data_IF_687092877620
#
_entry.id   IF_687092877620
#
_cell.length_a   1.000
_cell.length_b   1.000
_cell.length_c   1.000
_cell.angle_alpha   90.00
_cell.angle_beta   90.00
_cell.angle_gamma   90.00
#
_symmetry.space_group_name_H-M   'P 1'
#
loop_
_entity.id
_entity.type
_entity.pdbx_description
1 polymer ?
#
# COMPACT_ATOMS: atom_id res chain seq x y z
N UNK A 1 -15.70 55.17 -54.92
CA UNK A 1 -15.87 55.78 -53.40
C UNK A 1 -15.99 57.23 -53.36
N UNK A 2 -17.07 57.57 -52.87
CA UNK A 2 -17.04 59.24 -52.95
C UNK A 2 -16.11 59.30 -51.77
N UNK A 3 -15.61 60.94 -51.79
CA UNK A 3 -15.09 61.17 -50.22
C UNK A 3 -16.25 61.51 -49.06
N UNK A 4 -17.11 61.89 -49.00
CA UNK A 4 -17.98 61.49 -48.31
C UNK A 4 -18.11 60.42 -47.44
N UNK A 5 -18.25 59.15 -48.67
CA UNK A 5 -18.53 58.08 -47.57
C UNK A 5 -17.01 57.07 -46.81
N UNK A 6 -16.04 57.50 -47.47
CA UNK A 6 -14.80 57.61 -46.68
C UNK A 6 -14.71 58.49 -45.64
N UNK A 7 -15.35 59.19 -45.49
CA UNK A 7 -15.46 60.13 -44.43
C UNK A 7 -16.14 59.41 -43.32
N UNK A 8 -17.22 59.31 -43.28
CA UNK A 8 -18.69 58.61 -42.34
C UNK A 8 -17.67 57.13 -42.08
N UNK A 9 -16.84 56.90 -43.15
CA UNK A 9 -16.51 55.36 -42.59
C UNK A 9 -15.10 55.95 -41.59
N UNK A 10 -14.80 56.47 -41.69
CA UNK A 10 -13.51 56.99 -40.44
C UNK A 10 -14.13 57.87 -39.35
N UNK A 11 -15.31 58.44 -39.27
CA UNK A 11 -15.98 58.70 -38.36
C UNK A 11 -16.88 57.74 -37.40
N UNK A 12 -17.35 56.36 -38.00
CA UNK A 12 -17.71 55.15 -37.38
C UNK A 12 -16.46 54.58 -37.25
N UNK A 13 -15.10 54.71 -37.47
CA UNK A 13 -14.07 54.01 -36.51
C UNK A 13 -13.39 54.16 -35.81
N UNK A 14 -13.84 55.89 -35.60
CA UNK A 14 -13.29 56.45 -34.48
C UNK A 14 -14.07 56.47 -33.46
N UNK A 15 -15.60 56.30 -33.80
CA UNK A 15 -16.09 56.20 -32.28
C UNK A 15 -16.44 54.92 -31.81
N UNK A 16 -16.37 53.33 -32.81
CA UNK A 16 -16.03 52.01 -32.18
C UNK A 16 -14.18 52.20 -31.64
N UNK A 17 -13.26 52.69 -31.45
CA UNK A 17 -12.49 52.70 -31.22
C UNK A 17 -12.46 53.55 -29.53
N UNK A 18 -13.29 54.76 -29.42
CA UNK A 18 -13.73 55.19 -28.55
C UNK A 18 -14.04 54.63 -27.37
N UNK A 19 -15.35 53.77 -27.92
CA UNK A 19 -16.46 52.76 -27.47
C UNK A 19 -15.16 51.40 -26.85
N UNK A 20 -14.23 50.87 -27.16
CA UNK A 20 -13.18 49.87 -27.01
C UNK A 20 -12.83 50.46 -26.06
N UNK A 21 -12.17 51.31 -26.08
CA UNK A 21 -11.05 52.39 -24.91
C UNK A 21 -11.72 52.37 -23.78
N UNK A 22 -13.04 53.02 -23.80
CA UNK A 22 -13.95 53.09 -22.61
C UNK A 22 -14.05 51.61 -21.92
N UNK A 23 -14.09 50.60 -22.58
CA UNK A 23 -15.20 49.15 -22.07
C UNK A 23 -13.34 48.65 -21.61
N UNK A 24 -12.16 49.01 -22.66
CA UNK A 24 -10.90 47.92 -21.93
C UNK A 24 -10.78 49.07 -20.32
N UNK A 25 -11.26 50.10 -20.67
CA UNK A 25 -10.72 51.25 -19.05
C UNK A 25 -11.80 50.97 -18.28
N UNK A 26 -12.67 50.20 -18.16
CA UNK A 26 -13.75 50.15 -17.27
C UNK A 26 -13.54 48.54 -16.61
N UNK A 27 -12.78 47.55 -17.63
CA UNK A 27 -12.23 46.24 -17.69
C UNK A 27 -11.12 46.61 -16.40
N UNK A 28 -10.23 47.03 -16.91
CA UNK A 28 -8.89 47.37 -16.22
C UNK A 28 -9.48 47.74 -14.70
N UNK A 29 -10.19 48.66 -14.68
CA UNK A 29 -10.48 49.26 -13.41
C UNK A 29 -11.10 47.61 -12.20
N UNK A 30 -11.57 47.12 -13.40
CA UNK A 30 -12.89 45.91 -12.37
C UNK A 30 -11.80 44.90 -12.06
N UNK A 31 -10.66 44.77 -13.28
CA UNK A 31 -9.45 43.86 -12.72
C UNK A 31 -8.36 44.34 -11.32
N UNK A 32 -8.21 46.02 -11.05
CA UNK A 32 -7.47 46.23 -10.31
C UNK A 32 -8.08 46.20 -9.10
N UNK A 33 -9.14 46.59 -8.75
CA UNK A 33 -10.22 46.40 -7.72
C UNK A 33 -10.79 45.11 -7.18
N UNK A 34 -10.56 44.03 -7.99
CA UNK A 34 -10.34 42.56 -7.88
C UNK A 34 -9.22 42.07 -7.12
N UNK A 35 -7.98 42.20 -7.73
CA UNK A 35 -6.74 42.79 -7.35
C UNK A 35 -6.74 43.02 -5.77
N UNK A 36 -7.15 43.90 -5.46
CA UNK A 36 -6.74 44.64 -4.03
C UNK A 36 -8.01 44.00 -3.26
N UNK A 37 -8.47 43.76 -3.12
CA UNK A 37 -9.97 42.80 -2.66
C UNK A 37 -8.97 41.84 -2.43
N UNK A 38 -8.53 40.97 -3.62
CA UNK A 38 -7.24 39.49 -2.87
C UNK A 38 -6.34 39.95 -2.17
N UNK A 39 -5.58 40.84 -2.36
CA UNK A 39 -4.69 41.37 -1.35
C UNK A 39 -4.92 41.94 0.16
N UNK A 40 -6.15 42.22 0.22
CA UNK A 40 -6.48 42.66 1.50
C UNK A 40 -7.09 41.48 1.87
N UNK A 41 -7.65 40.53 1.50
CA UNK A 41 -7.75 39.10 1.80
C UNK A 41 -6.66 38.30 2.44
N UNK A 42 -5.60 38.25 1.72
CA UNK A 42 -4.44 37.70 1.95
C UNK A 42 -3.71 38.38 2.94
N UNK A 43 -3.71 39.99 3.13
CA UNK A 43 -3.41 40.37 4.54
C UNK A 43 -4.08 40.03 5.62
N UNK A 44 -5.22 39.74 5.78
CA UNK A 44 -6.16 39.47 6.80
C UNK A 44 -5.42 38.01 6.76
N UNK A 45 -5.43 37.23 6.37
CA UNK A 45 -4.92 36.00 6.63
C UNK A 45 -3.90 36.05 7.13
N UNK A 46 -2.85 36.49 6.64
CA UNK A 46 -1.41 36.90 7.07
C UNK A 46 -1.66 37.32 8.81
N UNK A 47 -1.87 38.08 9.07
CA UNK A 47 -2.26 38.63 9.81
C UNK A 47 -2.74 38.06 10.89
N UNK A 48 -3.61 37.08 11.06
CA UNK A 48 -4.43 36.16 11.89
C UNK A 48 -3.32 35.14 12.01
N UNK A 49 -2.58 34.49 10.96
CA UNK A 49 -1.25 33.50 10.82
C UNK A 49 -0.47 34.16 11.92
N UNK A 50 -0.16 35.60 11.64
CA UNK A 50 0.89 35.79 12.64
C UNK A 50 0.38 36.02 14.03
N UNK A 51 -0.49 36.64 14.62
CA UNK A 51 -1.32 36.46 15.60
C UNK A 51 -1.30 34.88 16.00
N UNK A 52 -1.72 34.31 15.12
CA UNK A 52 -1.81 32.53 16.01
C UNK A 52 -0.36 31.93 16.02
N UNK A 53 0.33 32.21 15.52
CA UNK A 53 2.03 31.88 15.46
C UNK A 53 2.48 32.77 16.98
N UNK A 54 1.94 34.28 17.42
CA UNK A 54 2.49 34.29 18.10
C UNK A 54 1.64 34.01 19.59
N UNK A 55 0.56 33.24 19.18
CA UNK A 55 0.14 32.58 20.70
C UNK A 55 0.41 31.38 20.71
N UNK A 56 0.85 30.80 19.97
CA UNK A 56 1.21 29.15 19.73
C UNK A 56 2.97 29.78 20.75
N UNK A 57 3.76 30.80 20.31
CA UNK A 57 4.82 31.02 21.27
C UNK A 57 4.64 31.31 22.33
N UNK A 58 4.04 31.94 22.58
CA UNK A 58 3.49 32.08 24.59
C UNK A 58 2.62 31.08 24.95
N UNK A 59 2.15 30.13 24.76
CA UNK A 59 2.30 29.05 24.67
C UNK A 59 3.59 28.08 25.05
N UNK A 60 4.06 27.67 24.00
CA UNK A 60 5.61 27.12 23.82
C UNK A 60 6.22 27.72 25.48
N UNK A 61 6.38 29.27 25.20
CA UNK A 61 7.06 29.86 26.40
C UNK A 61 6.47 29.30 28.42
N UNK A 62 4.82 29.36 28.08
CA UNK A 62 4.34 28.40 29.33
C UNK A 62 4.63 27.45 29.52
N UNK A 63 4.63 26.52 29.02
CA UNK A 63 4.68 25.06 28.99
C UNK A 63 6.21 24.88 29.09
N UNK A 64 7.22 25.63 28.63
CA UNK A 64 8.82 25.37 28.94
C UNK A 64 9.01 25.58 30.35
N UNK A 65 8.07 26.98 31.12
CA UNK A 65 8.35 27.24 32.49
C UNK A 65 7.39 25.95 33.29
N UNK A 66 6.30 25.58 33.14
CA UNK A 66 5.68 24.44 33.63
C UNK A 66 6.54 23.31 33.69
N UNK A 67 7.70 23.09 32.75
CA UNK A 67 8.86 21.54 32.63
C UNK A 67 9.79 22.60 33.57
N UNK A 68 10.44 23.88 33.63
CA UNK A 68 11.21 24.01 34.00
C UNK A 68 10.91 24.18 36.10
N UNK A 69 9.70 24.26 36.55
CA UNK A 69 9.47 24.46 37.40
C UNK A 69 9.00 23.10 38.21
N UNK A 70 8.76 21.55 37.35
CA UNK A 70 8.50 20.57 37.75
C UNK A 70 9.98 19.96 38.06
N UNK A 71 11.12 20.52 36.99
CA UNK A 71 12.14 19.54 37.41
C UNK A 71 12.92 20.74 38.54
N UNK A 72 12.71 21.60 38.71
CA UNK A 72 12.64 22.04 40.02
C UNK A 72 12.10 21.60 41.50
N UNK A 73 11.08 21.23 41.00
CA UNK A 73 10.23 20.43 42.21
C UNK A 73 10.90 18.72 42.30
N UNK A 74 10.98 18.34 41.47
CA UNK A 74 12.06 17.19 41.24
C UNK A 74 13.32 17.54 41.60
N UNK A 75 13.94 17.61 41.16
CA UNK A 75 15.54 18.15 42.01
C UNK A 75 15.41 18.28 43.58
N UNK A 76 13.93 19.26 44.12
CA UNK A 76 14.12 19.47 45.30
C UNK A 76 13.68 18.29 46.32
N UNK A 77 12.77 17.63 45.53
CA UNK A 77 12.32 15.89 46.42
C UNK A 77 13.98 14.76 46.54
N UNK A 78 15.06 15.66 46.22
CA UNK A 78 16.37 14.51 46.49
C UNK A 78 16.72 13.51 45.66
N UNK A 79 16.20 13.77 44.31
CA UNK A 79 16.27 12.54 43.27
C UNK A 79 17.54 12.88 42.20
N UNK A 80 18.98 12.98 42.49
CA UNK A 80 20.03 13.01 42.03
C UNK A 80 20.40 12.53 41.19
N UNK A 81 20.29 12.23 39.94
CA UNK A 81 20.65 11.99 38.39
C UNK A 81 21.81 10.55 38.74
N UNK A 82 22.40 10.70 39.74
CA UNK A 82 23.21 9.54 40.20
C UNK A 82 22.98 8.17 40.86
N UNK A 83 21.64 8.37 41.26
CA UNK A 83 20.79 7.32 41.49
C UNK A 83 19.46 6.80 41.10
N UNK A 84 19.41 6.81 39.09
CA UNK A 84 18.28 6.19 38.96
C UNK A 84 17.86 5.16 38.66
N UNK A 85 18.89 4.12 38.75
CA UNK A 85 19.14 2.96 38.71
C UNK A 85 18.09 2.21 40.27
N UNK A 86 18.55 2.69 41.70
CA UNK A 86 18.12 2.62 42.39
C UNK A 86 16.91 3.26 42.92
N UNK A 87 16.29 4.50 42.72
CA UNK A 87 15.31 4.79 42.62
C UNK A 87 14.06 4.62 41.78
N UNK A 88 14.76 3.86 40.19
CA UNK A 88 13.53 3.65 39.52
C UNK A 88 13.63 1.96 39.92
N UNK A 89 14.70 1.35 40.97
CA UNK A 89 13.97 -0.30 41.48
C UNK A 89 13.03 0.03 42.52
N UNK A 90 13.07 1.36 43.70
CA UNK A 90 12.30 1.59 44.45
C UNK A 90 10.94 1.67 43.89
N UNK A 91 11.20 2.54 43.05
CA UNK A 91 9.36 2.75 42.27
C UNK A 91 8.95 1.54 41.48
N UNK A 92 9.65 0.65 40.87
CA UNK A 92 9.25 -0.96 40.53
C UNK A 92 9.07 -2.02 41.79
N UNK A 93 10.01 -1.96 43.06
CA UNK A 93 9.27 -2.72 44.00
C UNK A 93 8.49 -2.03 44.65
N UNK A 94 7.67 -0.72 45.01
CA UNK A 94 6.36 0.23 45.41
C UNK A 94 5.33 -0.47 44.34
N UNK A 95 5.36 0.15 43.52
CA UNK A 95 4.02 -0.43 42.49
C UNK A 95 4.09 -1.99 42.23
N UNK A 96 4.75 -2.87 42.73
CA UNK A 96 4.27 -4.32 42.75
C UNK A 96 3.85 -4.38 43.55
N UNK A 97 4.14 -3.95 45.25
CA UNK A 97 3.41 -4.26 46.62
C UNK A 97 2.14 -3.81 46.36
N UNK A 98 2.24 -2.44 45.94
CA UNK A 98 0.93 -1.77 45.84
C UNK A 98 -0.34 -2.74 45.09
N UNK A 99 0.16 -3.16 43.68
CA UNK A 99 -0.75 -4.29 43.10
C UNK A 99 -0.79 -5.43 43.89
N UNK A 100 -0.54 -6.03 44.69
CA UNK A 100 -0.58 -7.21 45.24
C UNK A 100 -1.38 -7.03 46.15
N UNK A 101 -0.82 -5.68 47.38
CA UNK A 101 -1.35 -5.38 47.99
C UNK A 101 -3.13 -5.22 47.87
N UNK A 102 -3.45 -4.25 46.84
CA UNK A 102 -4.90 -4.44 46.44
C UNK A 102 -5.46 -5.33 45.48
N UNK A 103 -4.68 -6.45 45.61
CA UNK A 103 -5.17 -7.81 44.91
C UNK A 103 -5.45 -8.77 46.09
N UNK A 104 -4.78 -8.90 47.30
CA UNK A 104 -4.71 -9.24 48.45
C UNK A 104 -5.75 -8.81 48.94
N UNK A 105 -6.25 -7.80 49.50
CA UNK A 105 -7.43 -7.04 49.75
C UNK A 105 -9.14 -7.63 49.03
N UNK A 106 -8.69 -7.43 47.96
CA UNK A 106 -10.07 -8.10 46.48
C UNK A 106 -10.73 -9.43 47.54
N UNK A 107 -9.27 -10.05 48.06
CA UNK A 107 -9.63 -11.44 48.37
C UNK A 107 -9.61 -11.62 49.80
N UNK A 108 -9.73 -10.73 50.76
CA UNK A 108 -9.86 -10.55 52.08
C UNK A 108 -8.52 -11.32 53.15
N UNK A 109 -7.47 -11.14 52.07
CA UNK A 109 -5.76 -11.72 52.46
C UNK A 109 -5.21 -10.52 52.62
N UNK A 110 -4.20 -10.52 53.63
CA UNK A 110 -3.52 -9.45 54.50
C UNK A 110 -1.88 -9.71 53.36
N UNK A 111 -1.38 -8.91 52.43
CA UNK A 111 0.19 -9.05 51.64
C UNK A 111 0.74 -8.16 53.00
N UNK A 112 2.17 -9.28 52.89
CA UNK A 112 3.02 -8.40 53.18
C UNK A 112 4.09 -7.87 52.40
N UNK A 113 4.82 -7.23 52.58
CA UNK A 113 5.46 -6.20 51.27
C UNK A 113 6.50 -6.62 51.16
N UNK A 114 7.70 -6.89 50.20
CA UNK A 114 8.48 -7.56 49.60
C UNK A 114 9.22 -6.44 50.04
N UNK A 115 10.63 -6.42 50.36
CA UNK A 115 11.97 -5.73 50.65
C UNK A 115 12.78 -6.00 48.64
N UNK A 116 13.77 -5.21 48.78
CA UNK A 116 13.95 -4.92 47.52
C UNK A 116 15.21 -6.33 47.21
N UNK A 117 15.26 -7.16 48.17
CA UNK A 117 16.04 -8.33 47.82
C UNK A 117 15.24 -9.05 47.90
N UNK A 118 13.74 -9.23 48.37
CA UNK A 118 13.06 -10.47 47.74
C UNK A 118 12.31 -10.52 46.64
N UNK A 119 12.44 -8.87 46.29
CA UNK A 119 11.67 -8.44 44.64
C UNK A 119 12.91 -8.97 43.82
N UNK A 120 13.77 -9.16 43.48
CA UNK A 120 15.04 -9.65 43.07
C UNK A 120 15.45 -10.69 42.80
N UNK A 121 14.80 -11.91 44.20
CA UNK A 121 14.86 -12.91 44.35
C UNK A 121 13.52 -13.99 43.71
N UNK A 122 12.70 -13.14 43.78
CA UNK A 122 11.22 -13.50 43.07
C UNK A 122 11.02 -13.22 41.63
N UNK A 123 11.98 -12.44 40.99
CA UNK A 123 11.96 -11.64 40.00
C UNK A 123 13.30 -12.80 39.30
N UNK A 124 14.25 -13.17 39.68
CA UNK A 124 15.50 -14.35 39.54
C UNK A 124 14.46 -15.80 39.14
N UNK A 125 13.70 -16.29 40.28
CA UNK A 125 12.73 -17.46 40.78
C UNK A 125 12.08 -17.54 39.35
N UNK A 126 11.36 -16.25 39.23
CA UNK A 126 10.44 -16.29 37.86
C UNK A 126 11.06 -16.26 36.33
N UNK A 127 12.26 -16.06 36.11
CA UNK A 127 12.70 -15.62 35.21
C UNK A 127 13.33 -17.15 34.70
N UNK A 128 13.69 -18.20 35.75
CA UNK A 128 14.20 -19.06 35.58
C UNK A 128 13.08 -20.48 35.56
N UNK A 129 11.90 -20.09 35.87
CA UNK A 129 10.34 -20.61 35.85
C UNK A 129 10.07 -20.75 34.32
N UNK A 130 10.49 -19.30 34.22
CA UNK A 130 9.99 -18.63 32.78
C UNK A 130 10.62 -19.65 31.42
N UNK A 131 12.14 -19.92 31.50
CA UNK A 131 12.75 -20.49 30.72
C UNK A 131 12.70 -21.82 31.05
N UNK A 132 12.98 -22.51 31.72
CA UNK A 132 13.37 -23.78 32.58
C UNK A 132 12.16 -24.86 32.58
N UNK A 133 10.81 -23.84 33.13
CA UNK A 133 9.74 -24.43 33.47
C UNK A 133 10.05 -25.15 35.33
N UNK A 134 8.86 -25.70 36.18
CA UNK A 134 8.55 -25.89 37.25
C UNK A 134 10.00 -26.70 37.68
N UNK A 135 10.17 -28.09 36.73
CA UNK A 135 11.44 -28.75 37.14
C UNK A 135 12.63 -28.33 37.64
N UNK A 136 12.93 -26.94 37.32
CA UNK A 136 14.51 -25.88 37.28
C UNK A 136 14.59 -25.53 38.79
N UNK A 137 12.97 -25.39 39.68
CA UNK A 137 13.10 -24.81 40.96
C UNK A 137 13.99 -25.27 42.00
N UNK A 138 14.65 -24.68 42.62
CA UNK A 138 15.23 -24.96 43.97
C UNK A 138 13.93 -24.81 44.90
N UNK A 139 13.83 -25.77 46.01
CA UNK A 139 12.68 -25.51 47.00
C UNK A 139 12.40 -24.39 47.46
N UNK A 140 13.65 -23.38 47.83
CA UNK A 140 13.71 -22.46 48.31
C UNK A 140 13.11 -21.12 47.14
N UNK A 141 13.48 -21.24 45.97
CA UNK A 141 12.86 -20.75 44.70
C UNK A 141 11.57 -20.59 44.80
N UNK A 142 10.85 -21.90 45.11
CA UNK A 142 9.77 -22.37 44.68
C UNK A 142 8.47 -21.76 45.63
N UNK A 143 8.88 -21.49 47.16
CA UNK A 143 8.36 -21.00 48.24
C UNK A 143 8.26 -19.23 48.21
N UNK A 144 9.51 -18.43 46.96
CA UNK A 144 9.13 -17.56 46.89
C UNK A 144 8.20 -17.12 45.55
N UNK A 145 8.14 -17.74 45.04
CA UNK A 145 7.34 -18.01 43.74
C UNK A 145 5.36 -18.29 44.53
N UNK A 146 5.85 -18.97 46.02
CA UNK A 146 4.77 -19.45 46.47
C UNK A 146 3.88 -18.22 46.96
N UNK A 147 4.60 -17.20 47.61
CA UNK A 147 4.17 -16.05 49.07
C UNK A 147 3.16 -14.83 48.03
N UNK A 148 2.20 -15.36 48.16
CA UNK A 148 1.00 -14.71 47.51
C UNK A 148 0.44 -15.58 46.28
N UNK A 149 0.15 -16.71 45.79
CA UNK A 149 -0.72 -17.30 45.07
C UNK A 149 -1.33 -18.86 45.55
N UNK A 150 -2.68 -18.17 45.41
CA UNK A 150 -3.70 -19.64 45.49
C UNK A 150 -2.90 -20.42 44.64
N UNK A 151 -3.45 -21.88 44.94
CA UNK A 151 -3.12 -22.93 44.21
C UNK A 151 -4.06 -23.38 42.85
N UNK A 152 -4.94 -22.11 42.26
CA UNK A 152 -5.44 -22.42 41.41
C UNK A 152 -4.82 -21.17 39.87
N UNK A 153 -3.29 -20.46 40.56
CA UNK A 153 -2.74 -20.28 38.88
C UNK A 153 -3.00 -18.90 38.59
N UNK A 154 -3.04 -17.73 39.22
CA UNK A 154 -2.90 -16.65 38.93
C UNK A 154 -1.72 -16.25 38.44
N UNK A 155 -1.53 -16.48 36.92
CA UNK A 155 0.03 -16.14 36.71
C UNK A 155 -0.12 -14.52 36.54
N UNK A 156 0.61 -14.02 37.33
CA UNK A 156 1.07 -13.07 37.33
C UNK A 156 2.09 -12.35 35.75
N UNK A 157 1.34 -12.10 34.70
CA UNK A 157 2.10 -11.70 33.97
C UNK A 157 2.81 -10.25 34.47
N UNK A 158 3.83 -10.24 34.26
CA UNK A 158 4.23 -8.66 35.00
C UNK A 158 4.23 -7.40 33.69
N UNK A 159 3.70 -6.34 34.69
CA UNK A 159 3.56 -5.46 33.87
C UNK A 159 4.37 -5.05 32.10
N UNK A 160 5.25 -5.29 32.12
CA UNK A 160 6.21 -5.19 31.23
C UNK A 160 5.76 -6.32 29.67
N UNK A 161 4.41 -7.13 29.63
CA UNK A 161 4.34 -7.58 28.62
C UNK A 161 3.49 -6.19 28.10
N UNK A 162 3.79 -5.67 27.68
CA UNK A 162 3.07 -4.52 26.74
C UNK A 162 2.13 -5.55 25.81
N UNK A 163 0.83 -4.80 25.40
CA UNK A 163 -0.17 -5.74 24.84
C UNK A 163 0.34 -5.58 23.42
N UNK A 164 2.16 -5.57 23.01
CA UNK A 164 2.41 -5.51 21.79
C UNK A 164 2.16 -6.50 20.95
N UNK A 165 1.04 -6.97 20.30
CA UNK A 165 1.13 -7.95 19.09
C UNK A 165 2.20 -7.88 18.20
N UNK A 166 3.53 -9.04 18.09
CA UNK A 166 4.25 -9.05 17.13
C UNK A 166 3.67 -9.20 15.65
N UNK A 167 2.99 -8.55 15.04
CA UNK A 167 2.60 -9.07 13.64
C UNK A 167 3.70 -9.86 12.55
N UNK A 168 3.15 -11.11 12.34
CA UNK A 168 4.14 -11.37 11.35
C UNK A 168 3.60 -10.92 9.65
N UNK A 169 4.80 -10.46 9.21
CA UNK A 169 4.87 -9.71 7.82
C UNK A 169 4.76 -10.53 6.85
N UNK A 170 3.79 -10.49 5.78
CA UNK A 170 3.41 -11.12 4.61
C UNK A 170 3.79 -10.23 3.32
N UNK A 171 4.46 -10.40 2.73
CA UNK A 171 4.97 -10.13 1.21
C UNK A 171 3.53 -10.32 0.38
N UNK A 172 3.50 -8.82 0.21
CA UNK A 172 2.16 -8.73 -1.09
C UNK A 172 2.53 -7.91 -2.23
N UNK A 173 2.12 -7.90 -3.61
CA UNK A 173 1.85 -7.60 -5.03
C UNK A 173 1.67 -6.00 -4.92
N UNK A 174 2.19 -4.95 -5.04
CA UNK A 174 1.66 -4.08 -5.38
C UNK A 174 0.70 -3.60 -6.62
N UNK A 175 -0.21 -4.74 -6.74
CA UNK A 175 -0.63 -4.34 -8.41
C UNK A 175 -1.69 -3.32 -8.65
N UNK A 176 -2.17 -2.85 -7.36
CA UNK A 176 -3.22 -1.99 -7.45
C UNK A 176 -2.74 -0.17 -7.51
N UNK A 177 -1.22 -0.33 -7.56
CA UNK A 177 -0.39 1.19 -7.54
C UNK A 177 -0.08 0.77 -9.05
N UNK A 178 0.00 0.16 -9.74
CA UNK A 178 0.15 0.07 -11.48
C UNK A 178 -0.78 -0.01 -12.24
N UNK A 179 -1.98 -0.93 -11.83
CA UNK A 179 -3.25 -1.15 -12.45
C UNK A 179 -4.29 0.26 -12.46
N UNK A 180 -5.10 0.11 -13.45
CA UNK A 180 -5.81 1.29 -13.13
C UNK A 180 -7.17 0.69 -12.42
N UNK A 181 -7.58 1.63 -11.74
CA UNK A 181 -8.99 1.14 -10.87
C UNK A 181 -10.19 2.22 -11.13
N UNK A 182 -11.06 1.38 -11.07
CA UNK A 182 -12.37 2.04 -11.60
C UNK A 182 -13.67 1.29 -10.56
N UNK A 183 -14.33 1.93 -9.53
CA UNK A 183 -15.75 1.81 -9.31
C UNK A 183 -16.87 1.58 -10.08
N UNK A 184 -17.12 1.01 -9.59
CA UNK A 184 -18.92 0.67 -10.24
C UNK A 184 -20.01 0.53 -9.48
N UNK A 185 -21.00 1.20 -9.56
CA UNK A 185 -22.50 0.38 -8.75
C UNK A 185 -23.17 -0.56 -9.82
N UNK A 186 -22.47 -1.25 -10.99
CA UNK A 186 -23.19 -2.21 -11.37
C UNK A 186 -23.09 -3.48 -11.14
N UNK A 187 -22.99 -4.65 -11.18
CA UNK A 187 -22.30 -5.96 -11.54
C UNK A 187 -21.32 -6.48 -12.53
N UNK A 188 -21.33 -5.68 -13.40
CA UNK A 188 -19.62 -5.30 -14.31
C UNK A 188 -19.47 -4.31 -14.88
N UNK A 189 -18.14 -4.10 -15.39
CA UNK A 189 -17.77 -3.05 -15.88
C UNK A 189 -17.73 -3.38 -18.02
N UNK A 190 -18.31 -2.73 -18.43
CA UNK A 190 -18.20 -3.09 -19.92
C UNK A 190 -17.75 -1.74 -20.61
N UNK A 191 -17.13 -2.05 -21.49
CA UNK A 191 -16.48 -1.12 -23.00
C UNK A 191 -16.48 -1.43 -24.46
N UNK A 192 -15.97 -0.85 -25.05
CA UNK A 192 -15.85 -0.84 -26.33
C UNK A 192 -14.11 -0.93 -26.57
N UNK A 193 -14.00 -1.89 -27.47
CA UNK A 193 -12.66 -2.20 -27.94
C UNK A 193 -12.56 -1.84 -29.58
N UNK A 194 -11.30 -1.65 -30.25
CA UNK A 194 -11.36 -1.61 -31.44
C UNK A 194 -10.72 -2.75 -31.73
N UNK A 195 -11.13 -3.18 -32.74
CA UNK A 195 -10.74 -4.46 -33.34
C UNK A 195 -10.22 -4.26 -34.84
N UNK A 196 -10.02 -3.13 -35.01
CA UNK A 196 -9.46 -3.52 -37.05
C UNK A 196 -9.49 -1.79 -37.24
N UNK A 197 -8.33 -1.61 -38.17
CA UNK A 197 -7.71 -0.37 -38.54
C UNK A 197 -8.45 -0.33 -40.35
N UNK A 198 -8.78 1.07 -40.68
CA UNK A 198 -9.47 1.44 -42.49
C UNK A 198 -7.77 0.94 -42.98
N UNK A 199 -9.12 0.00 -44.08
CA UNK A 199 -7.59 0.30 -45.07
C UNK A 199 -7.52 1.49 -45.59
N UNK A 200 -5.95 1.83 -46.50
CA UNK A 200 -6.01 3.06 -47.20
C UNK A 200 -4.87 1.88 -48.20
N UNK A 201 -5.54 2.76 -49.55
CA UNK A 201 -4.44 2.80 -50.57
C UNK A 201 -4.46 3.79 -51.21
N UNK A 202 -3.45 4.13 -52.56
CA UNK A 202 -3.09 4.68 -53.64
C UNK A 202 -4.80 4.50 -54.93
N UNK A 203 -4.64 5.92 -54.99
CA UNK A 203 -6.13 5.61 -56.33
C UNK A 203 -5.63 6.30 -57.26
N UNK A 204 -5.31 5.83 -58.49
CA UNK A 204 -4.71 6.51 -59.72
C UNK A 204 -6.17 7.26 -60.44
N UNK A 205 -5.94 8.58 -61.03
CA UNK A 205 -6.49 9.30 -61.90
C UNK A 205 -7.75 8.58 -62.35
N UNK A 206 -7.73 7.45 -63.08
CA UNK A 206 -8.46 7.28 -64.00
C UNK A 206 -9.29 5.63 -63.45
N UNK A 207 -8.57 5.23 -62.00
CA UNK A 207 -9.12 4.12 -61.37
C UNK A 207 -10.16 4.03 -60.55
N UNK A 208 -11.38 3.55 -59.94
CA UNK A 208 -12.34 3.22 -59.15
C UNK A 208 -11.67 3.00 -58.39
N UNK A 209 -11.39 3.64 -57.08
CA UNK A 209 -10.68 2.36 -55.59
C UNK A 209 -11.33 1.56 -55.73
N UNK A 210 -10.73 0.27 -54.95
CA UNK A 210 -11.26 -0.64 -54.58
C UNK A 210 -11.49 -0.49 -52.61
N UNK A 211 -12.67 -1.51 -52.57
CA UNK A 211 -13.29 -1.84 -51.32
C UNK A 211 -12.30 -1.78 -49.97
N UNK A 212 -12.00 -1.02 -49.36
CA UNK A 212 -11.05 -1.08 -48.08
C UNK A 212 -11.58 -1.64 -46.80
N UNK A 213 -10.89 -2.16 -46.08
CA UNK A 213 -11.53 -3.04 -44.98
C UNK A 213 -12.17 -1.85 -43.86
N UNK A 214 -13.14 -2.26 -43.53
CA UNK A 214 -14.00 -1.48 -42.50
C UNK A 214 -13.48 -1.62 -40.96
N UNK A 215 -13.37 -1.07 -40.23
CA UNK A 215 -13.30 -0.90 -38.41
C UNK A 215 -14.30 -2.00 -38.26
N UNK A 216 -13.71 -2.70 -37.15
CA UNK A 216 -14.75 -3.41 -36.43
C UNK A 216 -14.40 -3.01 -34.93
N UNK A 217 -15.67 -3.26 -34.53
CA UNK A 217 -16.19 -2.47 -33.07
C UNK A 217 -15.97 -4.06 -32.39
N UNK A 218 -15.20 -4.12 -31.12
CA UNK A 218 -15.58 -5.28 -29.85
C UNK A 218 -15.79 -4.68 -29.08
N UNK A 219 -16.58 -5.73 -28.03
CA UNK A 219 -17.24 -5.74 -27.01
C UNK A 219 -16.29 -6.41 -25.44
N UNK A 220 -15.92 -6.05 -24.48
CA UNK A 220 -14.90 -6.29 -23.57
C UNK A 220 -16.38 -6.45 -22.28
N UNK A 221 -16.05 -7.19 -21.14
CA UNK A 221 -16.89 -7.06 -19.71
C UNK A 221 -16.18 -7.51 -18.95
N UNK A 222 -15.85 -6.75 -17.63
CA UNK A 222 -14.99 -6.72 -16.39
C UNK A 222 -16.47 -7.66 -15.34
N UNK A 223 -16.45 -8.99 -15.11
CA UNK A 223 -17.48 -9.06 -14.33
C UNK A 223 -17.15 -8.94 -12.56
N UNK A 224 -17.52 -8.57 -11.33
CA UNK A 224 -17.35 -8.56 -10.24
C UNK A 224 -17.87 -9.79 -9.62
N UNK A 225 -16.40 -10.44 -8.54
CA UNK A 225 -17.04 -11.88 -8.23
C UNK A 225 -17.27 -11.05 -6.28
N UNK A 226 -17.56 -11.66 -6.11
CA UNK A 226 -17.99 -12.25 -3.96
C UNK A 226 -17.06 -12.78 -3.36
N UNK A 227 -16.38 -11.73 -2.66
CA UNK A 227 -14.96 -12.52 -1.87
C UNK A 227 -15.85 -12.52 -0.38
N UNK A 228 -15.42 -13.67 0.20
CA UNK A 228 -15.80 -13.14 1.62
C UNK A 228 -14.80 -13.94 2.26
N UNK A 229 -15.16 -13.90 3.67
CA UNK A 229 -14.39 -14.63 4.84
C UNK A 229 -15.32 -14.29 6.57
N UNK A 230 -15.76 -15.36 7.23
CA UNK A 230 -15.88 -15.89 8.20
C UNK A 230 -15.29 -16.06 9.88
N UNK A 231 -14.18 -15.02 9.77
CA UNK A 231 -13.63 -15.13 11.26
C UNK A 231 -14.51 -15.13 12.59
N UNK A 232 -14.20 -16.18 13.40
CA UNK A 232 -15.15 -16.61 14.42
C UNK A 232 -13.91 -16.25 15.75
N UNK A 233 -14.76 -15.21 17.07
CA UNK A 233 -14.11 -15.70 17.99
C UNK A 233 -15.19 -15.94 19.30
N UNK A 234 -14.92 -16.30 20.83
CA UNK A 234 -15.68 -16.36 21.51
C UNK A 234 -16.03 -15.13 21.99
N UNK A 235 -17.79 -14.99 22.40
CA UNK A 235 -17.70 -13.84 23.36
C UNK A 235 -17.17 -13.74 24.35
N UNK A 236 -16.60 -14.52 25.68
CA UNK A 236 -15.78 -14.60 26.43
C UNK A 236 -14.41 -13.57 26.30
N UNK A 237 -14.08 -14.19 25.30
CA UNK A 237 -12.44 -13.24 24.58
C UNK A 237 -13.10 -12.33 24.49
N UNK A 238 -13.80 -11.43 23.60
CA UNK A 238 -14.37 -10.40 23.17
C UNK A 238 -14.54 -9.41 24.33
N UNK A 239 -14.89 -9.77 26.03
CA UNK A 239 -15.18 -8.88 26.75
C UNK A 239 -14.09 -9.07 28.01
N UNK A 240 -12.91 -9.95 27.79
CA UNK A 240 -11.89 -10.37 28.71
C UNK A 240 -10.66 -9.82 27.80
N UNK A 241 -10.60 -9.64 26.65
CA UNK A 241 -9.41 -9.53 26.35
C UNK A 241 -8.35 -7.82 26.44
N UNK A 242 -7.15 -7.92 26.65
CA UNK A 242 -6.93 -6.52 27.12
C UNK A 242 -6.60 -5.82 26.20
N UNK A 243 -7.03 -6.62 25.06
CA UNK A 243 -6.34 -5.84 23.65
C UNK A 243 -7.33 -5.93 22.56
N UNK A 244 -7.81 -4.56 21.33
CA UNK A 244 -9.08 -4.79 20.92
C UNK A 244 -9.17 -6.18 19.96
N UNK A 245 -9.52 -7.04 20.38
CA UNK A 245 -10.05 -8.52 19.52
C UNK A 245 -10.76 -7.85 18.11
N UNK A 246 -11.71 -6.90 18.37
CA UNK A 246 -12.69 -6.75 16.72
C UNK A 246 -11.64 -5.78 15.92
N UNK A 247 -11.24 -5.49 16.16
CA UNK A 247 -10.01 -4.13 15.79
C UNK A 247 -8.95 -5.12 14.89
N UNK A 248 -8.47 -5.91 15.58
CA UNK A 248 -7.10 -6.92 15.14
C UNK A 248 -7.84 -7.99 13.89
N UNK A 249 -8.91 -8.14 14.17
CA UNK A 249 -9.75 -9.45 13.53
C UNK A 249 -10.01 -8.90 12.21
N UNK A 250 -10.49 -7.62 12.15
CA UNK A 250 -10.91 -6.60 10.87
C UNK A 250 -9.52 -6.05 10.41
N UNK A 251 -8.20 -5.82 10.99
CA UNK A 251 -7.41 -5.51 10.57
C UNK A 251 -6.22 -6.95 9.93
N UNK A 252 -6.92 -8.20 10.18
CA UNK A 252 -6.39 -9.60 9.61
C UNK A 252 -6.70 -9.69 8.59
N UNK A 253 -8.61 -9.37 8.63
CA UNK A 253 -9.18 -9.72 7.31
C UNK A 253 -8.83 -8.64 6.35
N UNK A 254 -8.77 -7.54 6.29
CA UNK A 254 -8.38 -6.80 5.59
C UNK A 254 -7.05 -6.75 4.75
N UNK A 255 -6.13 -7.76 5.60
CA UNK A 255 -4.66 -7.61 5.57
C UNK A 255 -4.86 -9.65 4.12
N UNK A 256 -5.59 -10.18 4.86
CA UNK A 256 -5.91 -11.26 3.78
C UNK A 256 -6.89 -11.01 2.64
N UNK A 257 -7.69 -10.21 2.57
CA UNK A 257 -8.66 -9.64 1.47
C UNK A 257 -7.21 -9.09 0.51
N UNK A 258 -6.49 -8.35 0.72
CA UNK A 258 -5.33 -7.44 -0.30
C UNK A 258 -4.50 -9.01 -0.87
N UNK A 259 -3.90 -9.73 0.05
CA UNK A 259 -3.10 -10.50 -0.45
C UNK A 259 -4.05 -11.65 -1.30
N UNK A 260 -4.98 -11.91 -0.99
CA UNK A 260 -6.11 -12.80 -2.08
C UNK A 260 -6.05 -12.11 -3.19
N UNK A 261 -6.81 -10.50 -3.18
CA UNK A 261 -6.91 -10.03 -4.41
C UNK A 261 -5.67 -9.58 -5.35
N UNK A 262 -4.77 -9.67 -4.82
CA UNK A 262 -3.64 -8.94 -4.94
C UNK A 262 -2.76 -10.89 -6.34
N UNK A 263 -2.80 -11.96 -5.82
CA UNK A 263 -2.68 -13.19 -6.09
C UNK A 263 -3.94 -13.27 -7.47
N UNK A 264 -5.09 -13.05 -7.16
CA UNK A 264 -6.13 -13.56 -8.21
C UNK A 264 -5.91 -12.29 -9.32
N UNK A 265 -5.39 -11.07 -9.18
CA UNK A 265 -5.03 -10.18 -10.55
C UNK A 265 -3.93 -11.01 -10.98
N UNK A 266 -2.68 -11.63 -10.78
CA UNK A 266 -1.78 -12.01 -11.42
C UNK A 266 -2.02 -13.30 -11.85
N UNK A 267 -2.82 -14.41 -10.71
CA UNK A 267 -2.20 -16.16 -10.95
C UNK A 267 -4.16 -16.56 -11.10
N UNK A 268 -5.38 -15.40 -11.21
CA UNK A 268 -6.48 -15.82 -11.18
C UNK A 268 -6.80 -16.42 -12.84
N UNK A 269 -7.80 -17.35 -12.94
CA UNK A 269 -8.46 -18.02 -13.79
C UNK A 269 -9.73 -17.72 -14.17
N UNK A 270 -9.71 -18.06 -15.85
CA UNK A 270 -10.60 -17.78 -16.59
C UNK A 270 -12.30 -17.62 -15.76
N UNK A 271 -12.56 -18.11 -14.95
CA UNK A 271 -13.92 -18.44 -14.14
C UNK A 271 -14.52 -17.39 -12.96
N UNK A 272 -12.96 -16.78 -12.45
CA UNK A 272 -13.45 -15.79 -11.51
C UNK A 272 -12.34 -14.03 -12.05
N UNK A 273 -11.78 -14.03 -10.96
CA UNK A 273 -11.05 -12.59 -11.80
C UNK A 273 -10.04 -13.38 -12.47
N UNK A 274 -9.68 -12.60 -13.41
CA UNK A 274 -8.81 -12.95 -14.74
C UNK A 274 -7.19 -12.23 -14.27
N UNK A 275 -6.62 -13.19 -13.77
CA UNK A 275 -5.05 -13.11 -13.39
C UNK A 275 -4.16 -12.89 -14.96
N UNK A 276 -3.56 -11.94 -15.11
CA UNK A 276 -2.61 -11.26 -16.48
C UNK A 276 -1.11 -13.09 -16.49
N UNK A 277 -0.77 -13.27 -15.50
CA UNK A 277 0.32 -14.15 -15.88
C UNK A 277 -0.53 -15.73 -15.98
N UNK A 278 -1.60 -16.21 -15.71
CA UNK A 278 -2.81 -17.23 -16.12
C UNK A 278 -3.57 -17.14 -16.63
N UNK A 279 -4.52 -16.19 -16.59
CA UNK A 279 -5.71 -16.36 -16.65
C UNK A 279 -6.30 -16.17 -18.14
N UNK A 280 -5.62 -15.94 -19.41
CA UNK A 280 -5.21 -15.19 -21.03
C UNK A 280 -4.17 -16.59 -21.32
N UNK A 281 -4.98 -17.14 -22.64
CA UNK A 281 -4.18 -17.54 -23.33
C UNK A 281 -3.07 -16.56 -24.50
N UNK A 282 -1.59 -17.19 -24.15
CA UNK A 282 -0.39 -16.62 -24.85
C UNK A 282 0.00 -17.59 -25.85
N UNK A 283 0.42 -16.15 -26.70
CA UNK A 283 1.19 -16.56 -28.21
C UNK A 283 2.93 -16.13 -27.84
N UNK A 284 3.74 -16.54 -29.06
CA UNK A 284 5.18 -16.26 -29.06
C UNK A 284 5.00 -15.28 -29.88
N UNK A 285 5.64 -14.03 -29.24
CA UNK A 285 5.69 -12.71 -30.24
C UNK A 285 7.24 -12.05 -30.30
N UNK A 286 7.35 -11.70 -31.63
CA UNK A 286 8.53 -11.68 -32.41
C UNK A 286 8.52 -10.12 -32.53
N UNK A 287 7.64 -9.34 -32.19
CA UNK A 287 7.21 -7.83 -32.38
C UNK A 287 6.02 -7.59 -33.63
N UNK A 288 5.88 -8.66 -34.08
CA UNK A 288 4.91 -8.53 -35.15
C UNK A 288 3.24 -8.48 -34.48
N UNK A 289 3.27 -8.61 -33.52
CA UNK A 289 2.28 -7.97 -32.26
C UNK A 289 1.27 -9.95 -32.61
N UNK A 290 0.38 -10.14 -31.89
CA UNK A 290 -0.66 -11.27 -31.77
C UNK A 290 -1.79 -10.77 -31.65
N UNK A 291 -2.65 -11.80 -31.96
CA UNK A 291 -4.32 -11.99 -32.07
C UNK A 291 -4.47 -11.45 -31.23
N UNK A 292 -5.83 -10.82 -30.89
CA UNK A 292 -6.18 -9.63 -29.95
C UNK A 292 -6.63 -10.98 -29.06
N UNK A 293 -7.02 -10.73 -27.88
CA UNK A 293 -7.32 -12.22 -26.34
C UNK A 293 -6.60 -12.56 -26.04
N UNK A 294 -5.12 -12.29 -26.91
CA UNK A 294 -4.10 -13.22 -26.35
C UNK A 294 -3.18 -12.14 -26.12
N UNK A 295 -2.45 -12.88 -24.96
CA UNK A 295 -1.00 -11.83 -24.20
C UNK A 295 0.34 -12.64 -24.87
N UNK A 296 1.30 -11.86 -25.54
CA UNK A 296 2.32 -11.98 -26.18
C UNK A 296 3.45 -12.17 -25.40
N UNK A 297 3.84 -13.12 -25.75
CA UNK A 297 5.29 -13.73 -24.79
C UNK A 297 6.42 -14.28 -25.64
N UNK A 298 8.08 -13.75 -24.74
CA UNK A 298 9.50 -14.57 -25.27
C UNK A 298 9.61 -15.65 -24.88
N UNK A 299 10.03 -16.48 -24.81
CA UNK A 299 10.39 -17.69 -24.66
C UNK A 299 11.98 -17.72 -24.44
N UNK A 300 12.41 -18.08 -23.36
CA UNK A 300 14.15 -18.26 -22.84
C UNK A 300 14.94 -19.06 -23.31
N UNK A 301 14.24 -20.15 -24.60
CA UNK A 301 14.53 -21.17 -24.89
C UNK A 301 15.61 -21.72 -23.93
N UNK A 302 15.38 -22.05 -22.35
CA UNK A 302 15.84 -23.31 -21.41
C UNK A 302 15.10 -23.10 -20.24
N UNK A 303 14.20 -23.85 -19.92
CA UNK A 303 13.77 -25.07 -19.39
C UNK A 303 13.80 -24.41 -17.78
N UNK A 304 13.12 -23.25 -17.62
CA UNK A 304 13.27 -22.79 -15.67
C UNK A 304 14.17 -22.06 -15.50
N UNK A 305 15.01 -21.35 -16.45
CA UNK A 305 16.45 -20.13 -16.41
C UNK A 305 15.84 -19.75 -17.41
N UNK A 306 17.20 -18.40 -17.59
CA UNK A 306 17.57 -17.85 -18.45
C UNK A 306 18.13 -18.56 -19.40
N UNK A 307 18.51 -18.18 -21.04
CA UNK A 307 19.41 -18.24 -21.70
C UNK A 307 20.68 -19.08 -21.11
N UNK A 308 21.76 -20.16 -21.52
CA UNK A 308 22.71 -20.04 -21.07
C UNK A 308 23.60 -19.24 -21.22
N UNK A 309 23.40 -18.82 -22.71
CA UNK A 309 24.59 -17.61 -22.92
C UNK A 309 23.99 -16.47 -23.15
N UNK A 310 24.40 -15.36 -23.32
CA UNK A 310 24.02 -13.76 -23.48
C UNK A 310 22.26 -13.61 -22.86
N UNK A 311 22.97 -14.33 -21.69
CA UNK A 311 21.31 -14.12 -20.19
C UNK A 311 20.44 -12.90 -20.96
N UNK A 312 21.32 -11.50 -20.53
CA UNK A 312 20.21 -9.92 -20.99
C UNK A 312 19.76 -9.90 -22.63
N UNK A 313 20.40 -10.37 -23.75
CA UNK A 313 19.52 -10.28 -24.76
C UNK A 313 17.92 -10.56 -24.77
N UNK A 314 17.70 -11.43 -23.93
CA UNK A 314 16.11 -12.11 -23.70
C UNK A 314 15.47 -10.80 -23.02
N UNK A 315 15.71 -10.12 -22.16
CA UNK A 315 14.68 -9.15 -21.99
C UNK A 315 15.10 -7.64 -22.80
N UNK A 316 16.16 -7.79 -23.67
CA UNK A 316 15.71 -6.42 -25.06
C UNK A 316 14.82 -7.08 -25.75
N UNK A 317 15.10 -8.11 -25.99
CA UNK A 317 13.38 -9.04 -26.94
C UNK A 317 12.76 -8.33 -26.29
N UNK A 318 12.19 -8.76 -25.29
CA UNK A 318 11.06 -8.70 -24.77
C UNK A 318 10.41 -7.42 -24.81
N UNK A 319 11.66 -6.31 -24.30
CA UNK A 319 11.32 -4.87 -24.34
C UNK A 319 11.15 -4.32 -25.61
N UNK A 320 12.08 -5.12 -26.45
CA UNK A 320 11.68 -4.96 -28.36
C UNK A 320 10.23 -5.11 -29.08
N UNK A 321 9.56 -6.55 -27.73
CA UNK A 321 8.05 -6.50 -28.30
C UNK A 321 6.83 -5.99 -27.98
N UNK A 322 7.13 -4.79 -26.94
CA UNK A 322 6.33 -3.77 -26.57
C UNK A 322 5.92 -2.74 -27.51
N UNK A 323 4.97 -2.21 -27.98
CA UNK A 323 4.83 -0.77 -28.63
C UNK A 323 5.21 0.31 -28.32
N UNK A 324 6.22 1.14 -28.82
CA UNK A 324 6.37 2.52 -28.71
C UNK A 324 5.52 3.39 -27.32
N UNK A 325 4.40 3.51 -27.82
CA UNK A 325 3.71 3.72 -27.12
C UNK A 325 3.38 3.54 -25.69
N UNK A 326 3.73 2.38 -25.67
CA UNK A 326 3.34 1.94 -24.12
C UNK A 326 4.70 1.84 -23.15
N UNK A 327 5.53 2.52 -23.69
CA UNK A 327 7.22 2.60 -22.99
C UNK A 327 7.61 3.37 -22.25
N UNK A 328 6.73 4.27 -22.06
CA UNK A 328 6.79 5.98 -21.37
C UNK A 328 6.05 5.44 -19.66
N UNK A 329 4.96 4.38 -19.62
CA UNK A 329 4.41 3.89 -18.65
C UNK A 329 4.89 2.54 -17.92
N UNK A 330 5.75 2.21 -18.73
CA UNK A 330 6.00 0.23 -18.87
C UNK A 330 7.02 0.33 -17.74
N UNK A 331 7.08 -0.84 -16.72
CA UNK A 331 7.42 -1.25 -15.69
C UNK A 331 7.54 -2.63 -15.70
N UNK A 332 9.15 -3.61 -15.24
CA UNK A 332 9.01 -4.74 -14.94
C UNK A 332 8.24 -5.56 -13.70
N UNK A 333 7.67 -6.32 -14.29
CA UNK A 333 6.69 -7.35 -12.76
C UNK A 333 7.74 -8.51 -12.66
N UNK A 334 7.72 -8.90 -11.27
CA UNK A 334 8.56 -10.54 -11.27
C UNK A 334 8.36 -10.45 -10.29
N UNK A 335 8.85 -11.20 -9.27
CA UNK A 335 9.36 -11.01 -7.79
C UNK A 335 10.91 -11.42 -7.56
N UNK A 336 10.95 -11.53 -6.18
CA UNK A 336 12.92 -11.64 -5.56
C UNK A 336 13.28 -12.11 -5.93
N UNK A 337 12.92 -13.56 -6.06
CA UNK A 337 13.79 -14.34 -6.51
C UNK A 337 14.63 -14.26 -8.17
N UNK A 338 13.19 -13.78 -8.96
CA UNK A 338 13.71 -13.43 -10.44
C UNK A 338 14.48 -12.29 -10.53
N UNK A 339 14.63 -11.35 -9.65
CA UNK A 339 15.43 -10.18 -9.43
C UNK A 339 17.02 -10.60 -9.48
N UNK A 340 16.82 -11.47 -8.16
CA UNK A 340 17.82 -11.58 -7.65
C UNK A 340 18.60 -12.64 -8.66
N UNK A 341 18.14 -13.38 -9.64
CA UNK A 341 18.99 -13.85 -10.86
C UNK A 341 19.07 -13.44 -11.77
N UNK A 342 18.49 -11.94 -11.88
CA UNK A 342 19.13 -11.20 -13.03
C UNK A 342 20.14 -10.48 -12.56
N UNK A 343 20.51 -9.88 -11.69
CA UNK A 343 21.13 -9.22 -10.64
C UNK A 343 22.92 -10.01 -10.78
N UNK A 344 22.21 -11.54 -10.92
CA UNK A 344 23.30 -12.64 -10.89
C UNK A 344 23.49 -12.50 -12.57
N UNK A 345 23.36 -12.05 -13.09
CA UNK A 345 23.88 -11.78 -14.70
C UNK A 345 25.36 -11.49 -15.05
N UNK A 346 26.13 -12.22 -15.80
CA UNK A 346 27.99 -11.73 -15.76
C UNK A 346 28.26 -12.05 -16.90
N UNK A 347 28.93 -10.75 -17.50
CA UNK A 347 29.70 -10.80 -18.80
C UNK A 347 30.58 -11.91 -19.30
N UNK A 348 31.23 -11.74 -20.14
CA UNK A 348 32.32 -13.15 -20.47
C UNK A 348 33.44 -12.85 -19.86
N UNK A 349 33.84 -11.50 -19.60
CA UNK A 349 34.86 -11.29 -17.74
C UNK A 349 34.72 -11.69 -16.81
N UNK A 350 33.14 -12.47 -16.58
CA UNK A 350 32.73 -12.89 -15.42
C UNK A 350 32.46 -11.11 -14.40
N UNK A 351 32.04 -9.87 -14.73
CA UNK A 351 31.39 -9.19 -14.28
C UNK A 351 30.46 -9.15 -14.21
N UNK A 352 29.52 -8.30 -12.76
CA UNK A 352 28.38 -8.01 -13.11
C UNK A 352 27.75 -7.41 -13.82
N UNK A 353 26.85 -7.61 -14.68
CA UNK A 353 26.10 -6.72 -15.94
C UNK A 353 25.13 -5.72 -15.24
N UNK A 354 25.04 -6.11 -14.07
CA UNK A 354 23.48 -5.09 -13.20
C UNK A 354 24.05 -4.69 -12.20
N UNK A 355 24.69 -3.33 -11.92
CA UNK A 355 25.24 -2.37 -10.83
C UNK A 355 23.80 -1.84 -10.15
N UNK A 356 23.18 -2.14 -9.13
CA UNK A 356 22.04 -1.51 -8.24
C UNK A 356 22.89 0.05 -7.60
N UNK A 357 22.44 0.95 -8.28
CA UNK A 357 22.51 2.38 -7.86
C UNK A 357 23.03 2.13 -6.40
N UNK A 358 24.21 3.05 -6.02
CA UNK A 358 24.68 3.20 -3.90
C UNK A 358 23.74 4.07 -3.90
N UNK A 359 23.06 5.02 -4.38
CA UNK A 359 22.44 5.98 -3.56
C UNK A 359 21.37 5.76 -3.20
N UNK A 360 21.20 5.44 -1.78
CA UNK A 360 19.91 5.77 -0.86
C UNK A 360 18.35 6.35 -1.24
N UNK A 361 17.53 5.25 -1.88
CA UNK A 361 16.04 5.54 -2.07
C UNK A 361 15.86 5.91 -3.51
N UNK A 362 16.84 5.66 -4.60
CA UNK A 362 16.72 5.60 -5.91
C UNK A 362 15.45 3.77 -6.14
N UNK A 363 14.79 3.99 -6.61
CA UNK A 363 13.46 2.51 -7.21
C UNK A 363 14.80 2.11 -8.17
N UNK A 364 14.84 0.30 -8.19
CA UNK A 364 15.76 -0.31 -8.50
C UNK A 364 15.11 -0.20 -10.46
N UNK A 365 15.94 0.04 -11.10
CA UNK A 365 15.42 -0.13 -12.89
C UNK A 365 16.59 -1.51 -12.95
N UNK A 366 15.86 -1.77 -14.21
CA UNK A 366 16.20 -3.07 -15.27
C UNK A 366 16.34 -2.48 -16.60
N UNK A 367 17.50 -1.48 -17.36
CA UNK A 367 17.50 -1.18 -18.32
C UNK A 367 16.65 0.34 -18.59
N UNK A 368 16.89 1.12 -17.31
CA UNK A 368 16.10 2.15 -17.42
C UNK A 368 14.35 2.06 -17.01
N UNK A 369 14.08 0.82 -16.90
CA UNK A 369 12.66 1.09 -16.28
C UNK A 369 12.50 0.86 -14.78
N UNK A 370 11.50 1.12 -13.85
CA UNK A 370 11.39 0.70 -12.91
C UNK A 370 10.53 -0.90 -12.49
N UNK A 371 11.13 -1.73 -11.59
CA UNK A 371 11.13 -2.67 -11.44
C UNK A 371 9.63 -2.88 -10.03
N UNK A 372 8.82 -3.33 -10.65
CA UNK A 372 7.42 -3.47 -9.48
C UNK A 372 7.57 -4.95 -9.33
N UNK A 373 8.09 -5.07 -7.80
CA UNK A 373 8.26 -6.16 -7.35
C UNK A 373 6.47 -6.79 -6.86
N UNK A 374 6.64 -8.25 -7.24
CA UNK A 374 5.17 -9.01 -7.29
C UNK A 374 5.56 -10.05 -6.62
N UNK A 375 5.21 -10.22 -5.28
CA UNK A 375 5.58 -11.77 -5.04
C UNK A 375 4.58 -12.75 -5.20
N UNK A 376 3.78 -12.48 -5.59
CA UNK A 376 2.46 -13.48 -6.31
C UNK A 376 2.90 -13.98 -7.75
N UNK A 377 3.86 -12.97 -8.58
CA UNK A 377 4.70 -13.97 -9.82
C UNK A 377 4.68 -15.17 -9.45
N UNK A 378 4.80 -16.25 -10.39
CA UNK A 378 5.46 -17.07 -10.64
C UNK A 378 7.09 -17.71 -10.57
N UNK A 379 7.51 -18.22 -9.54
CA UNK A 379 9.14 -18.48 -9.40
C UNK A 379 9.52 -18.83 -10.51
N UNK A 380 10.49 -18.97 -10.62
CA UNK A 380 11.39 -19.60 -12.18
C UNK A 380 11.55 -20.89 -11.74
N UNK A 381 10.44 -21.55 -12.80
CA UNK A 381 9.44 -22.61 -13.38
C UNK A 381 10.10 -23.48 -14.72
N UNK A 382 10.01 -24.70 -15.06
CA UNK A 382 9.72 -25.03 -17.00
C UNK A 382 8.57 -24.26 -16.85
N UNK A 383 8.07 -23.61 -18.23
CA UNK A 383 6.70 -23.29 -18.29
C UNK A 383 5.98 -22.26 -17.63
N UNK A 384 6.76 -21.31 -16.98
CA UNK A 384 6.35 -20.69 -16.43
C UNK A 384 6.35 -19.30 -16.54
N UNK A 385 5.57 -18.11 -16.08
CA UNK A 385 5.29 -16.93 -16.58
C UNK A 385 6.31 -15.80 -15.68
N UNK A 386 7.60 -15.62 -15.12
CA UNK A 386 7.97 -15.27 -14.14
C UNK A 386 8.01 -14.22 -14.38
N UNK A 387 8.27 -13.39 -15.04
CA UNK A 387 8.56 -12.05 -15.80
C UNK A 387 7.33 -11.18 -16.81
N UNK A 388 7.28 -10.16 -16.12
CA UNK A 388 6.67 -9.25 -17.61
C UNK A 388 6.90 -7.94 -17.67
N UNK A 389 6.96 -7.40 -18.52
CA UNK A 389 7.15 -6.27 -18.84
C UNK A 389 5.74 -5.36 -19.34
N UNK A 390 5.75 -4.04 -19.37
CA UNK A 390 4.59 -3.34 -19.94
C UNK A 390 3.62 -2.12 -19.65
N UNK A 391 3.18 -1.17 -19.68
CA UNK A 391 2.25 -0.85 -19.08
C UNK A 391 1.15 -1.13 -18.28
N UNK A 392 0.92 -1.78 -17.23
CA UNK A 392 -0.16 -2.40 -16.68
C UNK A 392 -1.38 -1.59 -16.25
N UNK A 393 -1.22 0.09 -16.19
CA UNK A 393 -2.06 0.92 -16.04
C UNK A 393 -3.05 0.77 -17.24
N UNK A 394 -2.51 0.96 -19.07
CA UNK A 394 -3.29 0.51 -19.94
C UNK A 394 -3.37 -0.65 -19.97
N UNK A 395 -2.81 -1.21 -19.72
CA UNK A 395 -3.18 -3.34 -19.54
C UNK A 395 -4.18 -4.14 -19.20
N UNK A 396 -4.30 -3.90 -17.64
CA UNK A 396 -4.95 -4.03 -16.62
C UNK A 396 -6.23 -3.14 -15.78
N UNK A 397 -7.43 -3.75 -16.02
CA UNK A 397 -8.49 -2.75 -15.36
C UNK A 397 -8.97 -3.80 -13.80
N UNK A 398 -8.69 -3.11 -13.13
CA UNK A 398 -9.27 -3.23 -11.69
C UNK A 398 -10.99 -2.74 -11.13
N UNK A 399 -11.99 -3.38 -11.13
CA UNK A 399 -12.99 -3.27 -10.65
C UNK A 399 -13.23 -3.31 -9.49
N UNK A 400 -14.10 -1.91 -8.56
CA UNK A 400 -14.20 -2.40 -7.10
C UNK A 400 -16.25 -1.38 -7.46
N UNK A 401 -16.75 -2.71 -6.69
CA UNK A 401 -18.28 -2.56 -6.33
C UNK A 401 -18.45 -1.89 -5.10
N UNK A 402 -18.46 -2.49 -4.29
CA UNK A 402 -18.89 -2.38 -2.85
C UNK A 402 -16.99 -2.39 -2.00
N UNK A 403 -16.47 -1.57 -1.03
CA UNK A 403 -15.67 -1.80 -0.24
C UNK A 403 -16.06 -3.02 0.63
N UNK A 404 -14.98 -3.34 1.73
CA UNK A 404 -14.95 -3.75 2.81
C UNK A 404 -16.53 -3.77 3.75
N UNK A 405 -17.48 -5.04 3.47
CA UNK A 405 -18.62 -4.64 4.93
C UNK A 405 -18.47 -5.94 5.87
N UNK A 406 -18.34 -5.60 6.94
CA UNK A 406 -18.19 -6.09 7.82
C UNK A 406 -19.84 -6.85 8.44
N UNK A 407 -19.99 -7.82 8.75
CA UNK A 407 -21.63 -7.91 9.55
C UNK A 407 -21.33 -8.74 11.27
N UNK A 408 -21.33 -8.52 11.85
CA UNK A 408 -21.11 -8.95 13.34
C UNK A 408 -22.46 -9.98 13.23
N UNK A 409 -22.35 -11.31 13.56
CA UNK A 409 -23.18 -12.40 13.83
C UNK A 409 -22.75 -13.30 15.12
N UNK A 410 -23.77 -12.93 16.46
CA UNK A 410 -23.72 -13.47 17.58
C UNK A 410 -24.95 -14.64 17.58
N UNK A 411 -25.29 -14.96 16.70
CA UNK A 411 -26.52 -15.60 16.92
C UNK A 411 -26.72 -16.95 15.98
N UNK A 412 -25.62 -17.23 15.02
CA UNK A 412 -25.76 -18.33 14.54
C UNK A 412 -24.72 -19.76 14.51
N UNK A 413 -23.82 -19.34 15.47
CA UNK A 413 -22.48 -20.21 16.03
C UNK A 413 -21.92 -20.17 17.48
N UNK A 414 -23.19 -20.01 18.45
CA UNK A 414 -22.85 -19.60 19.76
C UNK A 414 -22.29 -21.02 20.25
N UNK A 415 -21.24 -20.63 21.28
CA UNK A 415 -21.02 -19.87 21.75
C UNK A 415 -19.75 -18.43 21.13
N UNK A 416 -19.60 -18.67 19.97
CA UNK A 416 -18.91 -17.60 19.01
C UNK A 416 -19.50 -16.35 18.66
N UNK A 417 -19.12 -15.33 18.28
CA UNK A 417 -19.46 -14.46 17.45
C UNK A 417 -18.67 -14.57 16.20
N UNK A 418 -19.40 -14.52 14.94
CA UNK A 418 -18.93 -14.08 13.61
C UNK A 418 -18.96 -12.94 12.94
N UNK A 419 -17.55 -12.72 12.44
CA UNK A 419 -17.32 -11.57 11.73
C UNK A 419 -17.29 -11.98 9.96
N UNK A 420 -18.63 -12.03 9.84
CA UNK A 420 -19.08 -11.95 8.02
C UNK A 420 -18.33 -10.83 7.36
N UNK A 421 -17.21 -10.56 6.79
CA UNK A 421 -16.87 -9.55 6.29
C UNK A 421 -16.81 -9.98 4.83
N UNK A 422 -17.46 -9.26 3.46
CA UNK A 422 -17.58 -9.26 2.26
C UNK A 422 -16.81 -8.39 1.55
N UNK A 423 -16.42 -9.05 0.10
CA UNK A 423 -15.51 -7.50 -1.07
C UNK A 423 -16.29 -7.81 -2.08
N UNK A 424 -16.88 -7.16 -3.31
CA UNK A 424 -17.12 -7.13 -4.53
C UNK A 424 -15.47 -6.64 -5.02
N UNK A 425 -15.28 -7.41 -6.03
CA UNK A 425 -14.47 -6.84 -6.66
C UNK A 425 -13.70 -7.86 -8.26
N UNK A 426 -13.91 -7.11 -9.55
CA UNK A 426 -13.24 -7.65 -10.75
C UNK A 426 -11.87 -7.42 -11.47
N UNK A 427 -11.45 -7.99 -12.06
CA UNK A 427 -10.22 -7.97 -12.89
C UNK A 427 -9.96 -8.34 -13.64
N UNK A 428 -9.48 -7.78 -14.70
CA UNK A 428 -9.01 -8.36 -16.48
C UNK A 428 -8.24 -7.91 -17.05
N UNK A 429 -7.52 -8.50 -18.16
CA UNK A 429 -6.70 -7.52 -18.98
C UNK A 429 -7.82 -6.57 -19.84
N UNK A 430 -7.46 -5.55 -20.45
CA UNK A 430 -8.48 -5.23 -21.23
C UNK A 430 -7.75 -4.68 -22.39
N UNK A 431 -6.39 -4.34 -22.54
CA UNK A 431 -5.41 -4.12 -23.49
C UNK A 431 -3.81 -5.14 -23.50
N UNK A 432 -4.15 -5.93 -24.38
CA UNK A 432 -3.49 -7.48 -24.81
C UNK A 432 -2.29 -7.12 -24.61
N UNK A 433 -1.88 -5.66 -25.94
CA UNK A 433 -0.82 -4.95 -26.34
C UNK A 433 0.22 -4.52 -25.43
N UNK A 434 -0.38 -3.82 -24.37
CA UNK A 434 0.38 -2.52 -23.53
C UNK A 434 1.16 -3.65 -22.53
N UNK A 435 1.18 -5.31 -22.29
CA UNK A 435 1.55 -6.15 -21.51
C UNK A 435 2.29 -7.25 -22.28
N UNK A 436 3.19 -7.77 -21.86
CA UNK A 436 4.21 -9.02 -22.51
C UNK A 436 4.74 -9.82 -21.69
N UNK A 437 4.96 -11.20 -21.77
CA UNK A 437 5.58 -12.22 -20.83
C UNK A 437 6.60 -12.88 -20.93
N UNK A 438 7.43 -12.97 -20.62
CA UNK A 438 8.65 -14.08 -20.84
C UNK A 438 8.20 -15.32 -20.16
N UNK A 439 8.75 -16.61 -21.00
CA UNK A 439 8.25 -17.84 -20.89
C UNK A 439 9.10 -18.70 -20.68
N UNK A 440 9.76 -19.20 -19.72
CA UNK A 440 10.67 -20.18 -19.50
C UNK A 440 10.56 -21.39 -19.89
N UNK A 441 10.91 -21.68 -21.27
CA UNK A 441 10.80 -22.99 -21.94
C UNK A 441 12.14 -23.16 -22.69
#
# INVERSE_FOLDING_TARGET
MDVAEFKALLDKQGEAFEAFKQTHAEELKKSDALTTEKLGKIQKSLDAAVEAKAAMDAALKAEAKEREELELKVNRLGISATSTETAKKAVEVKTFNDVLTSLAASRGRAHTPLDEKGYDEYKTAWNRWFRDGEKALSADEAKTLQVGSDPDGGYFVTPDMSGRIVKKVYETSPMRQYASVQAITTDALEGIEDLGDAGAGYAGEMSQGSDTTTPQIGKWRIPVFWIDTEPKATQQLLDDAAVDVEAWLAAKVADKFSRFENNEFVNGNANKIRGFAKGYSTSADSGSGVTWGTIGHVATGVSGDFAASAKGDKLYDLMGTLKSAYLPGAAWFTNRAVVTAIRKFKDGQNNYLWQPSFIAGQPETIMGYPVARMEDMPALAANSYSLGFGDMGAAYQIVDRLGIRVLRDPYTAKPFVKFYTTKRVGGAVVNFEAIKLMKFI
#
